data_IF_093699631783
#
_entry.id   IF_093699631783
#
_cell.length_a   1.000
_cell.length_b   1.000
_cell.length_c   1.000
_cell.angle_alpha   90.00
_cell.angle_beta   90.00
_cell.angle_gamma   90.00
#
_symmetry.space_group_name_H-M   'P 1'
#
loop_
_entity.id
_entity.type
_entity.pdbx_description
1 polymer ?
#
# COMPACT_ATOMS: atom_id res chain seq x y z
N UNK A 1 -20.58 -29.57 -3.11
CA UNK A 1 -20.24 -28.97 -1.88
C UNK A 1 -20.70 -28.42 -0.51
N UNK A 2 -21.46 -29.02 0.37
CA UNK A 2 -22.05 -28.52 1.51
C UNK A 2 -22.07 -27.10 1.89
N UNK A 3 -23.06 -26.39 2.12
CA UNK A 3 -23.06 -25.46 2.70
C UNK A 3 -22.40 -24.86 3.85
N UNK A 4 -22.43 -25.83 4.83
CA UNK A 4 -21.34 -25.75 6.15
C UNK A 4 -20.06 -26.03 5.81
N UNK A 5 -19.49 -26.22 5.27
CA UNK A 5 -17.79 -25.95 4.66
C UNK A 5 -17.86 -24.33 4.30
N UNK A 6 -18.82 -23.77 3.17
CA UNK A 6 -18.72 -22.70 3.07
C UNK A 6 -18.89 -21.40 4.16
N UNK A 7 -20.06 -21.75 4.73
CA UNK A 7 -19.85 -20.71 6.02
C UNK A 7 -18.50 -21.34 7.03
N UNK A 8 -17.96 -22.54 7.29
CA UNK A 8 -17.06 -22.63 7.92
C UNK A 8 -15.39 -21.75 7.33
N UNK A 9 -15.54 -21.86 6.29
CA UNK A 9 -14.40 -21.24 5.20
C UNK A 9 -14.60 -19.69 5.51
N UNK A 10 -15.71 -19.19 5.09
CA UNK A 10 -16.15 -17.42 5.28
C UNK A 10 -15.56 -17.49 7.29
N UNK A 11 -16.54 -18.09 7.93
CA UNK A 11 -15.83 -17.97 9.54
C UNK A 11 -14.27 -18.05 9.60
N UNK A 12 -13.77 -18.83 8.99
CA UNK A 12 -12.40 -19.27 9.50
C UNK A 12 -11.50 -17.98 8.95
N UNK A 13 -12.04 -17.58 7.64
CA UNK A 13 -11.73 -16.30 7.07
C UNK A 13 -11.51 -15.08 8.31
N UNK A 14 -12.79 -14.87 8.80
CA UNK A 14 -12.30 -14.06 10.26
C UNK A 14 -11.86 -14.55 11.05
N UNK A 15 -10.86 -15.94 11.69
CA UNK A 15 -10.15 -16.14 12.49
C UNK A 15 -8.75 -15.56 12.50
N UNK A 16 -8.46 -14.99 11.45
CA UNK A 16 -7.29 -14.64 11.62
C UNK A 16 -7.11 -12.99 11.56
N UNK A 17 -6.59 -12.61 13.09
CA UNK A 17 -6.82 -11.48 13.59
C UNK A 17 -6.32 -9.84 12.31
N UNK A 18 -4.95 -10.35 11.83
CA UNK A 18 -4.72 -9.40 11.07
C UNK A 18 -5.38 -9.44 9.82
N UNK A 19 -6.06 -10.06 8.85
CA UNK A 19 -6.98 -9.82 7.63
C UNK A 19 -8.20 -8.93 8.48
N UNK A 20 -8.86 -8.81 9.58
CA UNK A 20 -9.27 -7.63 10.34
C UNK A 20 -8.46 -6.45 10.18
N UNK A 21 -7.72 -6.64 10.72
CA UNK A 21 -6.97 -5.19 10.78
C UNK A 21 -6.56 -4.37 9.38
N UNK A 22 -5.98 -5.11 8.22
CA UNK A 22 -6.34 -4.59 7.37
C UNK A 22 -6.72 -4.56 6.80
N UNK A 23 -8.71 -4.90 6.70
CA UNK A 23 -10.00 -4.56 5.75
C UNK A 23 -10.23 -3.38 7.19
N UNK A 24 -10.13 -3.42 8.16
CA UNK A 24 -10.29 -2.40 9.04
C UNK A 24 -9.81 -0.98 8.67
N UNK A 25 -8.33 -1.40 8.37
CA UNK A 25 -7.78 0.16 7.92
C UNK A 25 -8.34 0.78 6.57
N UNK A 26 -8.26 -0.29 5.34
CA UNK A 26 -8.69 0.10 3.78
C UNK A 26 -10.03 0.65 3.93
N UNK A 27 -10.73 -0.10 4.65
CA UNK A 27 -12.17 0.63 4.76
C UNK A 27 -12.43 1.93 5.33
N UNK A 28 -11.50 1.90 6.23
CA UNK A 28 -11.49 3.51 6.81
C UNK A 28 -11.10 4.53 5.74
N UNK A 29 -9.49 4.21 5.16
CA UNK A 29 -8.77 4.72 3.92
C UNK A 29 -10.27 5.00 3.07
N UNK A 30 -10.80 4.10 2.59
CA UNK A 30 -12.05 3.67 1.39
C UNK A 30 -13.18 4.87 1.52
N UNK A 31 -13.87 5.09 3.07
CA UNK A 31 -14.82 5.89 3.47
C UNK A 31 -14.20 7.32 3.61
N UNK A 32 -12.72 7.65 3.94
CA UNK A 32 -12.63 8.94 3.86
C UNK A 32 -11.98 9.37 2.06
N UNK A 33 -11.71 8.72 1.39
CA UNK A 33 -11.38 8.90 -0.02
C UNK A 33 -12.39 9.52 -0.41
N UNK A 34 -13.66 8.41 -0.26
CA UNK A 34 -14.69 8.97 -0.96
C UNK A 34 -15.75 10.24 -0.49
N UNK A 35 -15.41 10.40 1.30
CA UNK A 35 -15.91 11.78 1.18
C UNK A 35 -14.92 12.74 0.86
N UNK A 36 -13.93 12.74 0.59
CA UNK A 36 -13.09 13.87 0.45
C UNK A 36 -12.99 14.17 -0.44
N UNK A 37 -13.29 13.69 -1.95
CA UNK A 37 -12.78 13.26 -3.21
C UNK A 37 -14.27 14.25 -3.67
N UNK A 38 -13.72 15.42 -4.78
CA UNK A 38 -14.60 16.67 -5.20
C UNK A 38 -14.63 16.01 -6.39
N UNK A 39 -14.24 15.35 -7.24
CA UNK A 39 -14.74 14.78 -8.39
C UNK A 39 -13.35 12.67 -8.71
N UNK A 40 -14.24 12.13 -9.49
CA UNK A 40 -14.04 11.15 -9.94
C UNK A 40 -12.47 10.61 -10.17
N UNK A 41 -11.90 11.37 -10.44
CA UNK A 41 -10.63 11.13 -10.75
C UNK A 41 -9.75 11.04 -9.12
N UNK A 42 -10.17 12.05 -8.29
CA UNK A 42 -9.93 12.16 -6.96
C UNK A 42 -10.17 10.78 -6.65
N UNK A 43 -11.34 10.24 -6.30
CA UNK A 43 -11.88 9.42 -5.87
C UNK A 43 -11.14 7.79 -6.31
N UNK A 44 -10.79 7.76 -7.58
CA UNK A 44 -9.87 6.80 -8.22
C UNK A 44 -8.73 6.51 -7.83
N UNK A 45 -8.31 7.76 -7.66
CA UNK A 45 -6.70 7.91 -7.32
C UNK A 45 -6.56 7.35 -6.27
N UNK A 46 -7.30 7.39 -4.90
CA UNK A 46 -7.59 7.56 -2.94
C UNK A 46 -7.84 5.69 -3.50
N UNK A 47 -8.66 5.76 -3.78
CA UNK A 47 -9.52 4.08 -3.88
C UNK A 47 -8.57 3.19 -4.72
N UNK A 48 -7.50 3.31 -5.74
CA UNK A 48 -7.04 2.38 -6.31
C UNK A 48 -5.16 2.43 -5.73
N UNK A 49 -5.18 3.48 -4.70
CA UNK A 49 -4.02 3.26 -4.01
C UNK A 49 -3.98 2.86 -2.78
N UNK A 50 -5.85 2.82 -2.24
CA UNK A 50 -5.91 1.67 -0.79
C UNK A 50 -6.01 0.90 -1.35
N UNK A 51 -6.27 0.19 -2.47
CA UNK A 51 -6.44 -1.35 -3.06
C UNK A 51 -5.48 -1.69 -3.39
N UNK A 52 -4.24 -1.16 -3.82
CA UNK A 52 -2.73 -1.67 -4.44
C UNK A 52 -2.49 -1.73 -2.31
N UNK A 53 -2.20 -1.23 -1.94
CA UNK A 53 -1.69 -1.11 -0.36
C UNK A 53 -2.25 -2.58 0.50
N UNK A 54 -3.68 -2.75 0.33
CA UNK A 54 -4.70 -3.67 0.70
C UNK A 54 -3.98 -5.29 0.10
N UNK A 55 -3.94 -5.54 -1.33
CA UNK A 55 -3.88 -6.32 -2.23
C UNK A 55 -2.08 -6.71 -1.39
N UNK A 56 -1.33 -5.78 -1.73
CA UNK A 56 0.36 -6.40 -1.07
C UNK A 56 0.06 -6.87 0.26
N UNK A 57 -0.65 -5.73 1.14
CA UNK A 57 -0.24 -6.33 2.75
C UNK A 57 -1.05 -7.92 2.66
N UNK A 58 -1.90 -8.41 2.01
CA UNK A 58 -3.01 -9.18 2.28
C UNK A 58 -2.03 -10.87 1.58
N UNK A 59 -1.31 -10.27 0.44
CA UNK A 59 -0.41 -11.37 -0.09
C UNK A 59 0.38 -10.97 0.51
N UNK A 60 1.66 -10.06 1.15
CA UNK A 60 2.44 -10.79 2.64
C UNK A 60 2.09 -11.05 3.60
N UNK A 61 0.92 -11.18 4.01
CA UNK A 61 0.53 -11.95 5.13
C UNK A 61 0.01 -13.07 4.72
N UNK A 62 0.26 -14.02 3.49
CA UNK A 62 -0.15 -15.03 3.08
C UNK A 62 -1.71 -15.41 3.38
N UNK A 63 -2.41 -14.27 3.10
CA UNK A 63 -4.01 -14.20 3.37
C UNK A 63 -4.78 -14.66 1.65
N UNK A 64 -4.24 -13.88 0.99
CA UNK A 64 -4.66 -14.32 -0.46
C UNK A 64 -3.44 -14.45 -1.31
N UNK A 65 -3.81 -14.78 -2.89
CA UNK A 65 -2.44 -14.97 -3.71
C UNK A 65 -2.78 -14.45 -5.12
N UNK A 66 -3.61 -12.92 -4.63
CA UNK A 66 -3.94 -12.12 -6.29
C UNK A 66 -2.92 -11.99 -6.77
N UNK A 67 -1.49 -11.68 -5.27
CA UNK A 67 -0.24 -11.02 -5.48
C UNK A 67 0.77 -11.94 -5.31
N UNK A 68 1.65 -12.33 -6.61
CA UNK A 68 2.41 -13.10 -6.02
C UNK A 68 4.27 -12.42 -5.01
N UNK A 69 3.95 -13.01 -4.31
CA UNK A 69 5.35 -12.07 -3.55
C UNK A 69 6.00 -13.98 -2.89
N UNK A 70 6.64 -14.51 -3.82
CA UNK A 70 6.89 -16.19 -3.72
C UNK A 70 8.07 -15.97 -3.10
N UNK A 71 9.32 -14.77 -2.84
CA UNK A 71 10.77 -14.32 -2.24
C UNK A 71 10.23 -14.73 -0.92
N UNK A 72 9.06 -13.83 -0.69
CA UNK A 72 9.18 -13.20 0.90
C UNK A 72 8.18 -14.20 1.61
N UNK A 73 7.39 -14.98 0.51
CA UNK A 73 7.29 -16.30 1.31
C UNK A 73 8.41 -17.46 1.92
N UNK A 74 9.11 -17.24 1.99
CA UNK A 74 10.36 -18.21 2.51
C UNK A 74 10.40 -17.34 3.81
N UNK A 75 9.99 -16.38 4.33
CA UNK A 75 10.40 -16.11 5.81
C UNK A 75 9.29 -16.07 6.34
N UNK A 76 9.82 -16.40 7.78
CA UNK A 76 8.40 -16.48 8.73
C UNK A 76 8.12 -15.05 8.95
N UNK A 77 6.58 -15.59 8.95
CA UNK A 77 5.91 -14.99 9.75
C UNK A 77 6.27 -14.57 11.29
N UNK A 78 5.84 -13.34 11.71
CA UNK A 78 5.73 -12.91 13.24
C UNK A 78 4.57 -14.16 13.93
N UNK A 79 4.72 -14.56 15.09
CA UNK A 79 3.54 -15.40 15.51
C UNK A 79 2.22 -14.08 15.95
N UNK A 80 2.33 -12.98 16.00
CA UNK A 80 1.59 -12.19 16.33
C UNK A 80 1.89 -10.66 15.61
N UNK A 81 1.54 -10.22 14.95
CA UNK A 81 1.33 -8.94 14.05
C UNK A 81 0.26 -8.32 14.64
N UNK A 82 0.31 -6.79 14.99
CA UNK A 82 -0.85 -6.25 15.84
C UNK A 82 -1.30 -5.01 14.70
N UNK A 83 -2.32 -4.43 15.12
CA UNK A 83 -2.69 -3.32 13.90
C UNK A 83 -1.72 -2.01 13.81
N UNK A 84 -0.74 -2.03 14.85
CA UNK A 84 -0.09 -1.06 14.43
C UNK A 84 1.44 -1.64 13.47
N UNK A 85 1.52 -1.99 13.31
CA UNK A 85 2.38 -3.15 12.68
C UNK A 85 2.01 -2.75 11.04
N UNK A 86 0.38 -3.68 11.17
CA UNK A 86 0.23 -3.42 9.63
C UNK A 86 0.03 -2.03 9.26
N UNK A 87 -0.28 -1.06 10.19
CA UNK A 87 -0.84 0.15 9.37
C UNK A 87 0.63 1.06 9.09
N UNK A 88 1.84 0.38 9.57
CA UNK A 88 3.52 1.04 9.46
C UNK A 88 3.59 0.65 7.92
N UNK A 89 3.17 -0.87 7.80
CA UNK A 89 3.37 -1.45 6.21
C UNK A 89 2.36 -0.91 5.21
N UNK A 90 1.23 -0.54 5.64
CA UNK A 90 0.20 0.20 4.49
C UNK A 90 1.22 1.44 4.34
N UNK A 91 1.42 2.09 5.51
CA UNK A 91 2.04 3.50 5.28
C UNK A 91 3.38 3.52 4.35
N UNK A 92 4.33 2.66 4.52
CA UNK A 92 5.58 2.55 3.86
C UNK A 92 5.19 2.30 2.08
N UNK A 93 4.38 1.20 2.10
CA UNK A 93 4.42 1.01 0.45
C UNK A 93 3.02 1.85 0.26
N UNK A 94 2.56 2.83 0.64
CA UNK A 94 2.15 4.15 0.45
C UNK A 94 2.53 5.06 0.25
N UNK A 95 3.48 5.63 0.91
CA UNK A 95 4.91 6.21 0.45
C UNK A 95 5.54 6.25 -0.50
N UNK A 96 5.92 4.51 -0.98
CA UNK A 96 6.85 4.28 -2.15
C UNK A 96 5.80 4.19 -3.48
N UNK A 97 4.34 4.26 -3.43
CA UNK A 97 3.31 4.68 -4.25
C UNK A 97 3.04 6.46 -4.44
N UNK A 98 3.52 6.83 -3.25
CA UNK A 98 3.08 8.69 -3.63
C UNK A 98 4.07 9.05 -4.50
N UNK A 99 5.85 9.05 -3.80
CA UNK A 99 6.58 8.85 -4.53
C UNK A 99 6.40 8.60 -6.13
N UNK A 100 6.33 7.43 -6.19
CA UNK A 100 6.92 6.80 -7.93
C UNK A 100 5.62 7.74 -8.40
N UNK A 101 4.15 8.21 -8.34
CA UNK A 101 3.55 8.61 -9.06
C UNK A 101 3.76 10.12 -8.95
N UNK A 102 4.37 11.06 -8.29
CA UNK A 102 5.19 11.80 -8.10
C UNK A 102 5.93 12.37 -9.41
N UNK A 103 6.27 11.35 -9.62
CA UNK A 103 7.38 11.65 -11.35
C UNK A 103 6.12 12.04 -12.38
N UNK A 104 4.89 12.04 -12.49
CA UNK A 104 3.62 12.63 -13.27
C UNK A 104 2.58 13.10 -12.45
N UNK A 105 3.54 14.13 -11.46
CA UNK A 105 3.05 15.45 -11.01
C UNK A 105 2.02 15.63 -12.00
N UNK A 106 2.43 16.47 -12.98
CA UNK A 106 1.28 17.65 -13.72
C UNK A 106 0.24 16.67 -14.09
N UNK A 107 0.30 15.97 -14.70
CA UNK A 107 -1.07 15.14 -14.90
C UNK A 107 -1.91 14.81 -14.34
N UNK A 108 -0.81 14.20 -12.61
CA UNK A 108 -1.86 13.81 -11.63
C UNK A 108 -2.87 14.92 -11.28
N UNK A 109 -2.12 16.43 -10.64
CA UNK A 109 -2.24 17.34 -10.46
C UNK A 109 -3.84 18.39 -11.44
N UNK A 110 -3.33 18.13 -12.73
CA UNK A 110 -4.23 18.55 -14.22
C UNK A 110 -5.89 17.41 -13.32
N UNK A 111 -5.66 16.06 -13.91
CA UNK A 111 -6.63 15.54 -13.72
C UNK A 111 -7.48 15.14 -12.35
N UNK A 112 -6.62 15.66 -11.17
CA UNK A 112 -7.56 16.07 -10.09
C UNK A 112 -7.88 17.36 -9.38
N UNK A 113 -8.07 18.50 -10.48
CA UNK A 113 -7.92 19.57 -10.30
C UNK A 113 -7.68 19.84 -8.70
N UNK A 114 -6.03 19.61 -8.46
CA UNK A 114 -5.78 20.08 -7.07
C UNK A 114 -4.71 20.75 -7.06
N UNK A 115 -4.16 22.00 -6.38
CA UNK A 115 -2.74 22.02 -6.03
C UNK A 115 -1.83 21.15 -5.52
N UNK A 116 -0.59 20.88 -5.52
CA UNK A 116 0.24 20.26 -5.08
C UNK A 116 -0.19 19.83 -3.22
N UNK A 117 -0.38 21.31 -3.08
CA UNK A 117 -0.39 21.49 -1.01
C UNK A 117 -1.88 20.92 -0.78
N UNK A 118 -2.42 20.78 -1.80
CA UNK A 118 -3.84 20.16 -1.45
C UNK A 118 -4.17 18.64 -1.52
N UNK A 119 -3.33 18.09 -2.59
CA UNK A 119 -3.09 17.12 -2.51
C UNK A 119 -2.50 16.43 -1.55
N UNK A 120 -1.22 16.82 -0.89
CA UNK A 120 -0.04 15.69 -0.16
C UNK A 120 -1.08 15.82 1.49
N UNK A 121 -1.78 17.23 1.65
CA UNK A 121 -2.49 17.38 2.79
C UNK A 121 -3.81 16.53 2.77
N UNK A 122 -4.55 16.18 1.53
CA UNK A 122 -5.46 15.36 1.24
C UNK A 122 -5.18 13.89 1.24
N UNK A 123 -3.90 13.18 0.41
CA UNK A 123 -3.22 12.55 0.53
C UNK A 123 -3.03 11.90 2.35
N UNK A 124 -2.19 12.68 3.67
CA UNK A 124 -2.44 11.91 4.77
C UNK A 124 -3.55 12.31 5.46
N UNK A 125 -4.42 13.32 5.24
CA UNK A 125 -5.65 12.90 5.60
C UNK A 125 -6.55 11.84 5.35
N UNK A 126 -6.94 11.24 3.71
CA UNK A 126 -7.72 10.17 3.23
C UNK A 126 -6.86 8.98 3.91
N UNK A 127 -4.84 8.99 4.27
CA UNK A 127 -4.64 7.66 4.49
C UNK A 127 -4.19 7.47 6.14
N UNK A 128 -4.35 8.72 6.92
CA UNK A 128 -4.66 8.58 8.38
C UNK A 128 -2.91 8.94 8.90
N UNK A 129 -2.11 9.39 7.37
CA UNK A 129 -0.75 9.25 7.92
C UNK A 129 -0.19 10.52 9.11
N UNK A 130 0.28 10.01 10.48
CA UNK A 130 0.97 10.65 11.08
C UNK A 130 2.63 11.53 10.78
N UNK A 131 2.90 12.58 12.07
CA UNK A 131 3.89 13.32 12.10
C UNK A 131 5.24 11.83 11.76
N UNK A 132 5.30 10.98 12.70
CA UNK A 132 6.02 9.84 12.30
C UNK A 132 6.11 9.49 10.45
N UNK A 133 4.61 8.84 10.42
CA UNK A 133 4.66 8.41 9.08
C UNK A 133 5.45 10.20 7.55
N UNK A 134 5.02 10.67 7.59
CA UNK A 134 5.84 11.80 7.31
C UNK A 134 7.15 12.28 7.25
N UNK A 135 7.62 12.01 8.19
CA UNK A 135 9.59 11.94 8.43
C UNK A 135 9.98 10.26 7.75
N UNK A 136 9.01 9.49 7.95
CA UNK A 136 9.55 8.10 6.62
C UNK A 136 9.40 8.68 5.66
N UNK A 137 8.63 9.44 5.56
CA UNK A 137 8.41 9.87 4.02
C UNK A 137 9.73 11.36 3.52
N UNK A 138 9.39 11.62 3.81
CA UNK A 138 10.41 13.05 3.67
C UNK A 138 11.97 12.83 4.07
N UNK A 139 12.47 11.75 5.04
CA UNK A 139 13.73 11.59 5.36
C UNK A 139 14.38 10.16 4.29
N UNK A 140 13.30 9.18 4.84
CA UNK A 140 13.66 8.04 4.23
C UNK A 140 13.53 7.75 2.84
N UNK A 141 12.12 7.64 2.59
CA UNK A 141 12.47 7.33 1.10
C UNK A 141 12.03 8.18 -0.05
N UNK A 142 12.06 9.86 -0.18
CA UNK A 142 12.26 10.45 -0.90
C UNK A 142 13.68 10.33 -1.45
N UNK A 143 14.62 10.58 0.37
CA UNK A 143 16.04 10.31 -0.18
C UNK A 143 16.24 9.44 -1.22
N UNK A 144 16.15 7.73 -1.07
CA UNK A 144 16.37 6.64 -1.18
C UNK A 144 15.84 6.56 -2.26
N UNK A 145 14.86 7.39 -3.00
CA UNK A 145 14.48 7.09 -4.53
C UNK A 145 15.42 8.54 -4.96
N UNK A 146 15.53 9.61 -4.59
CA UNK A 146 16.94 10.65 -5.45
C UNK A 146 17.66 9.75 -5.81
N UNK A 147 18.11 9.13 -4.86
CA UNK A 147 19.87 8.36 -4.86
C UNK A 147 19.77 7.09 -5.74
N UNK A 148 18.53 5.87 -5.52
CA UNK A 148 18.58 4.81 -6.32
C UNK A 148 17.33 4.38 -7.07
N UNK A 149 16.55 5.69 -7.47
CA UNK A 149 15.67 5.14 -8.03
C UNK A 149 14.25 4.06 -7.49
N UNK A 150 13.47 3.87 -7.88
CA UNK A 150 12.24 2.66 -7.71
C UNK A 150 13.37 2.15 -7.07
N UNK A 151 14.39 1.48 -7.09
CA UNK A 151 15.20 0.07 -6.16
C UNK A 151 15.53 0.47 -5.26
N UNK A 152 15.80 1.54 -5.11
CA UNK A 152 16.12 2.38 -3.29
C UNK A 152 14.77 2.71 -2.51
N UNK A 153 13.54 3.02 -3.04
CA UNK A 153 12.60 2.83 -2.74
C UNK A 153 12.31 2.07 -2.06
N UNK A 154 12.33 0.62 -2.68
CA UNK A 154 11.49 -0.40 -2.22
C UNK A 154 12.73 -0.88 -1.48
N UNK A 155 14.03 -0.69 -1.67
CA UNK A 155 14.65 -1.44 -0.42
C UNK A 155 14.32 -0.98 1.17
N UNK A 156 14.14 0.89 0.72
CA UNK A 156 13.94 1.05 2.39
C UNK A 156 11.91 1.23 2.96
N UNK A 157 11.29 0.69 1.84
CA UNK A 157 10.10 0.15 2.23
C UNK A 157 9.72 -1.03 2.62
N UNK A 158 10.85 -1.85 2.23
CA UNK A 158 10.99 -3.20 2.23
C UNK A 158 11.61 -3.46 3.50
N UNK A 159 12.87 -2.74 4.15
CA UNK A 159 13.20 -3.27 5.46
C UNK A 159 11.91 -2.72 6.33
N UNK A 160 11.34 -1.78 6.30
CA UNK A 160 9.77 -1.31 7.60
C UNK A 160 8.98 -2.72 6.92
N UNK A 161 8.82 -3.34 5.72
CA UNK A 161 7.76 -4.16 5.97
C UNK A 161 8.39 -5.75 6.38
N UNK A 162 9.80 -5.75 6.15
CA UNK A 162 10.24 -7.47 7.12
C UNK A 162 10.32 -7.19 8.53
N UNK A 163 11.01 -5.59 8.87
CA UNK A 163 10.93 -5.44 10.69
C UNK A 163 9.30 -5.61 11.18
N UNK A 164 8.42 -5.30 10.36
CA UNK A 164 7.18 -5.36 11.31
C UNK A 164 6.29 -7.00 10.97
N UNK A 165 6.75 -7.43 9.64
CA UNK A 165 6.09 -8.42 9.50
C UNK A 165 6.82 -9.84 9.83
N UNK A 166 8.21 -10.33 9.60
CA UNK A 166 8.94 -11.66 9.50
C UNK A 166 9.74 -11.21 10.65
N UNK A 167 9.94 -12.63 11.27
CA UNK A 167 10.75 -13.11 12.20
C UNK A 167 12.55 -12.41 11.75
N UNK A 168 12.91 -13.23 10.67
CA UNK A 168 13.85 -12.60 10.24
C UNK A 168 14.14 -10.96 9.48
N UNK A 169 14.85 -9.98 9.95
CA UNK A 169 15.11 -8.75 9.48
C UNK A 169 16.50 -8.60 8.99
N UNK A 170 16.93 -9.22 8.44
CA UNK A 170 17.76 -9.29 7.31
C UNK A 170 17.48 -8.27 6.44
N UNK A 171 18.25 -7.61 5.35
CA UNK A 171 17.67 -6.79 4.53
C UNK A 171 17.40 -7.58 3.45
N UNK A 172 16.20 -6.87 2.34
CA UNK A 172 16.15 -7.42 1.55
C UNK A 172 16.84 -8.58 0.28
N UNK A 173 16.55 -9.61 -0.14
CA UNK A 173 17.85 -9.98 -1.31
C UNK A 173 17.20 -9.61 -2.44
N UNK A 174 17.67 -8.85 -3.45
CA UNK A 174 17.80 -8.81 -4.77
C UNK A 174 16.60 -9.29 -5.60
N UNK A 175 16.26 -11.03 -5.11
CA UNK A 175 14.92 -11.09 -5.79
C UNK A 175 14.07 -10.61 -5.19
N UNK A 176 13.89 -10.40 -3.90
CA UNK A 176 12.69 -9.76 -2.68
C UNK A 176 12.63 -8.51 -3.44
N UNK A 177 13.31 -7.75 -3.45
CA UNK A 177 13.49 -6.31 -4.22
C UNK A 177 12.71 -6.34 -5.93
N UNK A 178 13.42 -7.29 -6.72
CA UNK A 178 12.84 -6.98 -7.62
C UNK A 178 11.05 -7.26 -8.26
N UNK A 179 10.93 -8.18 -7.05
CA UNK A 179 9.25 -8.61 -7.10
C UNK A 179 8.47 -7.50 -6.92
N UNK A 180 8.88 -6.54 -5.18
CA UNK A 180 8.28 -5.89 -5.06
C UNK A 180 8.62 -4.04 -5.55
N UNK A 181 9.20 -4.58 -6.76
CA UNK A 181 9.29 -2.83 -7.28
C UNK A 181 8.03 -3.44 -8.58
N UNK A 182 8.44 -4.72 -8.97
CA UNK A 182 7.52 -5.14 -10.03
C UNK A 182 5.77 -5.33 -9.39
N UNK A 183 5.72 -5.23 -8.40
CA UNK A 183 4.10 -5.07 -7.76
C UNK A 183 4.21 -3.36 -8.10
N UNK A 184 5.30 -2.77 -7.37
CA UNK A 184 4.77 -1.31 -7.24
C UNK A 184 4.46 -0.03 -8.54
N UNK A 185 5.17 -0.80 -9.84
CA UNK A 185 5.34 -0.43 -11.02
C UNK A 185 3.84 -0.73 -11.84
N UNK A 186 3.54 -1.89 -11.39
CA UNK A 186 2.13 -2.53 -12.14
C UNK A 186 1.49 -1.80 -11.43
N UNK A 187 1.21 -1.24 -9.77
CA UNK A 187 0.50 -0.63 -9.57
C UNK A 187 0.05 0.77 -9.36
N UNK A 188 1.31 1.43 -9.59
CA UNK A 188 1.46 2.89 -10.12
C UNK A 188 1.09 2.58 -11.92
N UNK A 189 1.35 2.03 -12.55
CA UNK A 189 0.63 2.18 -14.01
C UNK A 189 -0.65 1.96 -13.56
N UNK A 190 -1.53 0.80 -13.00
CA UNK A 190 -2.91 1.13 -12.66
C UNK A 190 -3.58 2.10 -12.04
N UNK A 191 -3.12 2.87 -11.64
CA UNK A 191 -3.16 4.33 -11.08
C UNK A 191 -3.92 4.88 -11.89
N UNK A 192 -2.29 4.93 -12.81
CA UNK A 192 -2.33 6.29 -13.73
C UNK A 192 -3.21 5.92 -14.97
N UNK A 193 -3.48 4.53 -15.22
CA UNK A 193 -4.71 4.45 -16.42
C UNK A 193 -5.75 4.31 -16.05
N UNK A 194 -6.18 4.14 -15.08
CA UNK A 194 -7.68 4.52 -13.94
C UNK A 194 -7.79 6.29 -14.08
N UNK A 195 -6.79 6.90 -14.24
CA UNK A 195 -6.87 8.58 -13.89
C UNK A 195 -7.09 9.01 -15.56
N UNK A 196 -7.13 8.24 -16.32
CA UNK A 196 -7.17 8.58 -18.03
C UNK A 196 -8.82 8.55 -17.90
N UNK A 197 -9.52 7.49 -17.47
CA UNK A 197 -10.83 6.98 -18.22
C UNK A 197 -12.03 8.11 -18.03
N UNK A 198 -12.68 8.11 -19.02
CA UNK A 198 -13.51 9.38 -18.45
C UNK A 198 -14.35 8.92 -17.22
N UNK A 199 -15.27 10.71 -16.92
CA UNK A 199 -15.61 10.50 -15.77
C UNK A 199 -17.28 9.95 -16.35
N UNK A 200 -17.99 9.45 -15.71
CA UNK A 200 -18.80 8.66 -16.17
C UNK A 200 -20.57 9.97 -15.61
#
# INVERSE_FOLDING_TARGET
>A
MQAISFIQDVLDSFKIPYKRYVGRHTLRFNRRAIKKAANDSQKRLWLTASIAAEELVVALLQLDNKINVEPLNKRLLRKKIDKKQVLSVLHAYLSAVVVLISTYKEQILESTAMSEQKFLQDWCSVFEYQLEDMKVFDEMMLTAYSQFGSIGLIREAGEIIVDNFYQETSGLTQKEILVLEGILLKDVSAILQYLKLPSI
#
